data_IF_136209581559
#
_entry.id   IF_136209581559
#
_cell.length_a   1.000
_cell.length_b   1.000
_cell.length_c   1.000
_cell.angle_alpha   90.00
_cell.angle_beta   90.00
_cell.angle_gamma   90.00
#
_symmetry.space_group_name_H-M   'P 1'
#
loop_
_entity.id
_entity.type
_entity.pdbx_description
1 polymer ?
#
# COMPACT_ATOMS: atom_id res chain seq x y z
N UNK A 1 -32.38 4.17 36.75
CA UNK A 1 -31.80 4.56 35.48
C UNK A 1 -30.71 4.73 35.52
N UNK A 2 -29.81 3.48 35.10
CA UNK A 2 -28.38 3.52 34.61
C UNK A 2 -28.26 4.38 33.91
N UNK A 3 -27.10 5.82 33.66
CA UNK A 3 -26.69 6.34 32.14
C UNK A 3 -26.45 5.64 30.96
N UNK A 4 -27.11 5.88 30.18
CA UNK A 4 -26.23 5.29 28.60
C UNK A 4 -25.26 5.67 28.03
N UNK A 5 -24.27 4.96 28.08
CA UNK A 5 -23.46 6.11 27.27
C UNK A 5 -23.42 6.04 25.79
N UNK A 6 -23.06 7.35 25.59
CA UNK A 6 -23.11 8.15 24.37
C UNK A 6 -21.81 8.37 23.69
N UNK A 7 -21.65 7.64 22.55
CA UNK A 7 -20.20 8.11 22.06
C UNK A 7 -20.35 8.81 20.36
N UNK A 8 -20.26 9.85 19.62
CA UNK A 8 -20.36 10.20 18.73
C UNK A 8 -19.06 9.80 17.44
N UNK A 9 -19.32 8.48 17.05
CA UNK A 9 -18.70 8.26 16.17
C UNK A 9 -19.06 8.22 14.73
N UNK A 10 -19.49 8.76 14.07
CA UNK A 10 -20.57 9.19 13.26
C UNK A 10 -19.11 9.84 11.90
N UNK A 11 -18.94 9.68 11.01
CA UNK A 11 -18.21 9.99 9.96
C UNK A 11 -16.80 9.43 10.57
N UNK A 12 -16.51 8.85 11.34
CA UNK A 12 -14.93 8.39 11.58
C UNK A 12 -14.74 7.21 11.03
N UNK A 13 -13.56 6.86 10.78
CA UNK A 13 -12.59 5.18 10.07
C UNK A 13 -13.63 4.52 10.84
N UNK A 14 -13.96 2.99 10.21
CA UNK A 14 -14.46 2.34 10.86
C UNK A 14 -13.10 0.85 10.92
N UNK A 15 -12.20 1.16 11.37
CA UNK A 15 -11.38 0.23 10.94
C UNK A 15 -11.51 -1.26 11.30
N UNK A 16 -12.58 -1.55 12.19
CA UNK A 16 -13.06 -3.02 12.08
C UNK A 16 -13.59 -3.79 11.06
N UNK A 17 -13.57 -2.73 9.72
CA UNK A 17 -14.59 -3.08 8.63
C UNK A 17 -13.28 -3.80 7.81
N UNK A 18 -11.62 -3.81 8.25
CA UNK A 18 -10.68 -4.77 7.01
C UNK A 18 -10.74 -5.34 7.76
N UNK A 19 -10.39 -6.73 6.85
CA UNK A 19 -9.74 -8.02 6.65
C UNK A 19 -8.87 -8.41 7.14
N UNK A 20 -8.34 -8.13 8.67
CA UNK A 20 -7.28 -8.05 9.49
C UNK A 20 -6.30 -9.70 9.03
N UNK A 21 -6.30 -10.57 8.65
CA UNK A 21 -6.21 -11.61 8.94
C UNK A 21 -5.17 -11.42 7.34
N UNK A 22 -6.09 -11.42 6.31
CA UNK A 22 -5.62 -10.82 4.98
C UNK A 22 -4.66 -9.49 4.36
N UNK A 23 -4.66 -9.12 5.64
CA UNK A 23 -3.53 -7.49 5.24
C UNK A 23 -2.60 -8.00 6.34
N UNK A 24 -2.76 -9.24 6.94
CA UNK A 24 -1.17 -9.82 7.40
C UNK A 24 -0.33 -10.01 6.52
N UNK A 25 -0.68 -10.83 5.52
CA UNK A 25 0.19 -11.37 4.30
C UNK A 25 0.39 -9.99 3.58
N UNK A 26 -0.03 -8.96 3.54
CA UNK A 26 0.61 -7.25 2.93
C UNK A 26 1.74 -7.21 3.92
N UNK A 27 1.70 -7.38 5.30
CA UNK A 27 2.45 -7.05 6.12
C UNK A 27 3.63 -7.70 6.22
N UNK A 28 3.62 -8.96 5.78
CA UNK A 28 4.81 -10.29 5.24
C UNK A 28 5.93 -9.75 3.99
N UNK A 29 4.97 -9.29 3.60
CA UNK A 29 5.14 -9.10 2.48
C UNK A 29 6.49 -7.55 2.42
N UNK A 30 5.87 -6.70 3.32
CA UNK A 30 6.73 -5.18 3.40
C UNK A 30 7.53 -5.82 4.55
N UNK A 31 7.85 -6.64 5.13
CA UNK A 31 8.46 -7.52 5.96
C UNK A 31 9.67 -8.17 5.59
N UNK A 32 9.38 -8.58 4.55
CA UNK A 32 10.74 -9.25 3.41
C UNK A 32 11.23 -8.37 2.99
N UNK A 33 10.60 -7.29 2.72
CA UNK A 33 11.28 -6.16 1.57
C UNK A 33 12.25 -5.46 2.26
N UNK A 34 11.22 -5.34 3.69
CA UNK A 34 12.31 -5.03 4.91
C UNK A 34 13.95 -5.20 5.14
N UNK A 35 14.03 -6.55 5.13
CA UNK A 35 14.77 -7.27 5.33
C UNK A 35 15.64 -7.32 3.94
N UNK A 36 15.35 -7.70 2.84
CA UNK A 36 15.90 -7.97 1.70
C UNK A 36 16.80 -6.11 1.23
N UNK A 37 15.75 -5.05 1.30
CA UNK A 37 16.13 -3.50 0.54
C UNK A 37 16.48 -2.57 1.21
N UNK A 38 16.12 -3.24 3.31
CA UNK A 38 15.71 -1.72 3.86
C UNK A 38 14.57 -1.72 4.17
N UNK A 39 14.03 -1.01 5.36
CA UNK A 39 13.12 -0.35 5.86
C UNK A 39 12.75 1.08 4.91
N UNK A 40 11.50 1.14 4.78
CA UNK A 40 11.18 2.18 4.13
C UNK A 40 11.73 3.10 2.36
N UNK A 41 12.87 2.05 1.85
CA UNK A 41 13.65 1.40 1.03
C UNK A 41 12.77 2.15 -0.86
N UNK A 42 11.69 1.35 -0.35
CA UNK A 42 10.56 1.75 -1.40
C UNK A 42 10.15 3.13 -1.88
N UNK A 43 9.90 3.76 -0.72
CA UNK A 43 9.69 5.59 -1.11
C UNK A 43 10.87 5.95 -1.82
N UNK A 44 11.64 5.46 -2.12
CA UNK A 44 13.01 6.20 -2.80
C UNK A 44 12.93 5.81 -4.77
N UNK A 45 11.92 5.32 -4.75
CA UNK A 45 11.87 5.13 -5.96
C UNK A 45 11.96 5.98 -7.24
N UNK A 46 12.32 6.12 -8.02
CA UNK A 46 13.03 7.75 -8.72
C UNK A 46 11.83 7.16 -10.16
N UNK A 47 11.47 6.16 -10.33
CA UNK A 47 10.53 5.68 -11.51
C UNK A 47 9.83 4.47 -10.72
N UNK A 48 8.16 4.89 -10.76
CA UNK A 48 7.28 4.54 -10.18
C UNK A 48 6.90 3.73 -11.15
N UNK A 49 7.03 3.65 -12.17
CA UNK A 49 6.39 2.90 -13.38
C UNK A 49 6.62 1.19 -12.80
N UNK A 50 8.05 1.01 -12.29
CA UNK A 50 8.30 -0.09 -12.11
C UNK A 50 7.35 -0.82 -10.66
N UNK A 51 6.49 -0.28 -9.97
CA UNK A 51 5.45 -1.05 -9.21
C UNK A 51 4.15 -1.11 -9.97
N UNK A 52 4.09 -0.13 -11.07
CA UNK A 52 2.84 -0.30 -12.17
C UNK A 52 3.16 -2.11 -13.00
N UNK A 53 4.64 -2.02 -13.16
CA UNK A 53 4.67 -3.56 -13.91
C UNK A 53 4.61 -4.40 -13.10
N UNK A 54 4.98 -4.59 -11.63
CA UNK A 54 5.29 -5.47 -10.53
C UNK A 54 3.91 -5.92 -10.40
N UNK A 55 2.95 -4.88 -10.02
CA UNK A 55 1.54 -4.81 -9.70
C UNK A 55 1.05 -5.58 -10.96
N UNK A 56 1.22 -5.65 -12.13
CA UNK A 56 0.63 -5.87 -13.25
C UNK A 56 1.32 -7.78 -13.36
N UNK A 57 2.73 -7.81 -13.11
CA UNK A 57 2.55 -9.16 -13.11
C UNK A 57 2.27 -10.17 -12.02
N UNK A 58 1.99 -9.68 -10.60
CA UNK A 58 1.37 -10.35 -10.09
C UNK A 58 0.00 -10.82 -9.81
N UNK A 59 -0.71 -9.74 -10.75
CA UNK A 59 -2.16 -9.50 -11.53
C UNK A 59 -2.22 -10.92 -12.43
N UNK A 60 -1.66 -11.02 -13.07
CA UNK A 60 -1.55 -11.87 -14.40
C UNK A 60 -1.00 -13.18 -13.99
N UNK A 61 -0.06 -13.37 -13.06
CA UNK A 61 0.20 -14.83 -12.43
C UNK A 61 -1.11 -15.35 -11.37
N UNK A 62 -2.13 -14.71 -10.93
CA UNK A 62 -2.79 -14.82 -10.28
C UNK A 62 -3.81 -15.22 -11.30
N UNK A 63 -4.49 -14.22 -12.19
CA UNK A 63 -5.25 -14.66 -13.20
C UNK A 63 -4.86 -16.09 -13.85
N UNK A 64 -3.95 -16.60 -13.65
CA UNK A 64 -3.21 -17.88 -14.72
C UNK A 64 -3.58 -18.66 -13.16
N UNK A 65 -3.85 -19.02 -12.48
CA UNK A 65 -4.35 -19.59 -11.25
C UNK A 65 -3.09 -19.52 -10.12
N UNK A 66 -1.87 -18.88 -10.33
CA UNK A 66 -0.67 -18.97 -9.34
C UNK A 66 -1.42 -18.15 -8.22
N UNK A 67 -1.33 -18.91 -7.45
CA UNK A 67 -1.91 -17.97 -6.07
C UNK A 67 -0.94 -17.73 -5.05
N UNK A 68 0.35 -17.81 -5.09
CA UNK A 68 1.87 -17.96 -4.68
C UNK A 68 2.72 -17.45 -5.60
N UNK A 69 3.07 -16.50 -5.31
CA UNK A 69 4.71 -15.58 -5.51
C UNK A 69 6.06 -17.13 -5.30
N UNK A 70 6.01 -17.98 -6.57
CA UNK A 70 6.83 -19.40 -6.65
C UNK A 70 8.20 -18.89 -6.22
N UNK A 71 8.80 -19.67 -4.84
CA UNK A 71 10.16 -19.12 -4.61
C UNK A 71 10.97 -19.89 -5.76
N UNK A 72 10.70 -21.11 -6.20
CA UNK A 72 11.35 -21.90 -7.44
C UNK A 72 11.47 -21.16 -8.43
N UNK A 73 10.75 -19.84 -8.88
CA UNK A 73 10.63 -18.84 -9.62
C UNK A 73 11.78 -17.47 -9.74
N UNK A 74 11.62 -17.28 -7.96
CA UNK A 74 12.38 -16.35 -7.48
C UNK A 74 11.46 -15.42 -7.06
N UNK A 75 10.62 -15.84 -6.64
CA UNK A 75 9.56 -15.11 -5.64
C UNK A 75 9.80 -15.64 -4.43
N UNK A 76 9.26 -14.86 -3.21
CA UNK A 76 9.24 -15.07 -2.12
C UNK A 76 7.87 -15.88 -1.14
N UNK A 77 7.51 -16.50 -1.21
CA UNK A 77 6.50 -17.46 -1.08
C UNK A 77 5.47 -16.63 -0.87
N UNK A 78 5.14 -15.81 -0.75
CA UNK A 78 3.60 -14.81 -0.73
C UNK A 78 2.69 -15.31 -1.10
N UNK A 79 1.50 -14.86 -0.90
CA UNK A 79 0.44 -14.38 -1.93
C UNK A 79 0.70 -13.15 -3.11
N UNK A 80 0.53 -13.72 -4.42
CA UNK A 80 0.46 -12.98 -5.47
C UNK A 80 -0.60 -11.29 -5.26
N UNK A 81 -2.07 -11.57 -4.49
CA UNK A 81 -2.51 -10.83 -4.27
C UNK A 81 -2.13 -9.74 -3.12
N UNK A 82 -1.61 -10.43 -2.18
CA UNK A 82 -0.53 -9.53 -1.55
C UNK A 82 0.49 -8.76 -1.89
N UNK A 83 1.52 -9.01 -2.79
CA UNK A 83 2.18 -8.14 -3.23
C UNK A 83 1.20 -7.48 -4.57
N UNK A 84 0.23 -7.68 -4.92
CA UNK A 84 -0.37 -6.71 -5.53
C UNK A 84 -1.43 -5.53 -4.87
N UNK A 85 -2.06 -5.99 -3.52
CA UNK A 85 -2.23 -4.66 -2.56
C UNK A 85 -0.79 -3.97 -2.12
N UNK A 86 0.03 -4.74 -2.02
CA UNK A 86 1.10 -4.00 -1.57
C UNK A 86 1.89 -2.96 -2.63
N UNK A 87 2.05 -2.85 -3.58
CA UNK A 87 2.29 -2.49 -4.88
C UNK A 87 0.82 -1.51 -5.15
N UNK A 88 0.47 -1.18 -5.03
CA UNK A 88 -1.44 -0.36 -4.84
C UNK A 88 -0.92 0.48 -4.02
N UNK A 89 -0.41 0.30 -2.63
CA UNK A 89 -0.26 0.53 -1.55
C UNK A 89 1.05 2.02 -1.66
N UNK A 90 1.90 1.32 -2.65
CA UNK A 90 3.09 2.17 -3.20
C UNK A 90 2.73 3.17 -3.82
N UNK A 91 1.84 2.82 -5.03
CA UNK A 91 1.56 4.20 -6.07
C UNK A 91 0.25 4.60 -5.40
N UNK A 92 -0.38 4.40 -4.56
CA UNK A 92 -0.82 5.80 -3.92
C UNK A 92 -0.64 6.55 -2.92
N UNK A 93 0.89 6.00 -1.86
CA UNK A 93 1.46 6.91 -1.68
C UNK A 93 2.47 7.59 -2.62
N UNK A 94 3.00 7.59 -3.30
CA UNK A 94 3.84 8.26 -4.68
C UNK A 94 2.15 9.58 -5.24
N UNK A 95 1.13 9.04 -5.71
CA UNK A 95 0.01 9.56 -5.94
C UNK A 95 -0.39 10.67 -4.60
N UNK A 96 -0.10 10.60 -3.40
CA UNK A 96 -0.26 11.70 -2.51
C UNK A 96 0.70 12.54 -2.03
N UNK A 97 2.09 11.95 -2.09
CA UNK A 97 3.31 12.49 -2.60
C UNK A 97 3.18 14.24 -3.51
N UNK A 98 2.51 13.35 -4.23
CA UNK A 98 2.85 13.95 -5.75
C UNK A 98 1.62 15.55 -5.88
N UNK A 99 0.41 14.93 -4.99
CA UNK A 99 -0.44 16.31 -4.66
C UNK A 99 0.15 17.34 -3.72
N UNK A 100 0.50 16.67 -2.81
CA UNK A 100 0.51 17.53 -1.72
C UNK A 100 2.34 18.57 -1.92
N UNK A 101 3.06 18.10 -2.88
CA UNK A 101 4.03 19.29 -3.69
C UNK A 101 3.39 20.15 -4.36
N UNK A 102 2.01 19.50 -5.31
CA UNK A 102 1.21 20.47 -6.18
C UNK A 102 0.53 21.52 -4.92
N UNK A 103 -0.18 21.38 -3.83
CA UNK A 103 -0.69 22.45 -2.92
C UNK A 103 0.43 23.10 -2.40
N UNK A 104 1.88 22.75 -1.80
CA UNK A 104 2.58 23.50 -1.31
C UNK A 104 3.01 24.46 -2.14
N UNK A 105 3.74 23.90 -3.49
CA UNK A 105 3.96 24.73 -4.53
C UNK A 105 2.78 26.38 -4.64
N UNK A 106 1.33 25.70 -5.02
CA UNK A 106 0.36 26.76 -5.19
C UNK A 106 -0.07 27.78 -3.88
N UNK A 107 0.38 27.30 -2.38
CA UNK A 107 -0.06 28.33 -1.33
C UNK A 107 1.30 28.96 -1.73
N UNK A 108 2.91 28.63 -1.75
CA UNK A 108 3.72 29.46 -1.93
C UNK A 108 3.84 30.37 -3.39
N UNK A 109 3.43 30.33 -4.10
CA UNK A 109 2.74 31.24 -5.55
C UNK A 109 1.98 32.43 -5.47
N UNK A 110 0.78 31.85 -3.95
CA UNK A 110 -0.12 32.87 -3.13
C UNK A 110 0.92 33.76 -2.46
N UNK A 111 1.38 33.66 -1.79
CA UNK A 111 2.10 34.07 -0.48
C UNK A 111 3.06 35.09 -1.53
N UNK A 112 3.66 34.86 -2.95
CA UNK A 112 4.68 36.22 -3.13
C UNK A 112 3.63 37.25 -4.55
N UNK A 113 2.26 37.35 -4.55
CA UNK A 113 1.97 38.22 -5.50
C UNK A 113 1.19 38.86 -3.88
#
# INVERSE_FOLDING_TARGET
>A
MAEKFVKADNGKLQWTLMPFEELEEVVKVLMNGSVKYKKDNWKKCDDVDRYKDALQRHIVSYLKGEKIDDVEKGGDGLSHLAHAVCNCLFLMYFDNEEKNKKKVNRYGKKKRR
#
